data_IF_501399391014
#
_entry.id   IF_501399391014
#
_cell.length_a   1.000
_cell.length_b   1.000
_cell.length_c   1.000
_cell.angle_alpha   90.00
_cell.angle_beta   90.00
_cell.angle_gamma   90.00
#
_symmetry.space_group_name_H-M   'P 1'
#
loop_
_entity.id
_entity.type
_entity.pdbx_description
1 polymer ?
#
# COMPACT_ATOMS: atom_id res chain seq x y z
N UNK A 1 -1.63 -85.56 56.65
CA UNK A 1 -1.77 -85.72 55.14
C UNK A 1 -1.62 -83.77 55.13
N UNK A 2 -0.31 -83.04 54.57
CA UNK A 2 -0.04 -81.84 54.66
C UNK A 2 -1.06 -81.15 53.28
N UNK A 3 -1.88 -79.76 53.50
CA UNK A 3 -2.25 -78.89 52.15
C UNK A 3 -0.89 -78.01 52.17
N UNK A 4 -0.79 -78.06 50.92
CA UNK A 4 0.29 -76.79 50.50
C UNK A 4 -0.29 -75.44 49.98
N UNK A 5 0.01 -74.36 50.93
CA UNK A 5 -0.29 -73.01 50.88
C UNK A 5 0.43 -72.74 49.81
N UNK A 6 -0.06 -71.92 48.66
CA UNK A 6 0.56 -71.71 47.68
C UNK A 6 0.99 -70.12 48.01
N UNK A 7 2.67 -69.79 47.62
CA UNK A 7 3.12 -68.31 47.68
C UNK A 7 2.90 -67.43 46.01
N UNK A 8 1.70 -66.97 46.23
CA UNK A 8 1.35 -66.19 44.99
C UNK A 8 0.27 -65.48 45.06
N UNK A 9 0.82 -64.28 46.06
CA UNK A 9 -0.21 -62.84 46.26
C UNK A 9 0.32 -61.95 47.02
N UNK A 10 1.46 -61.25 46.68
CA UNK A 10 1.79 -60.15 47.04
C UNK A 10 3.64 -59.52 46.25
N UNK A 11 2.89 -59.47 45.38
CA UNK A 11 3.39 -58.59 44.17
C UNK A 11 2.25 -57.67 43.10
N UNK A 12 1.84 -56.63 44.12
CA UNK A 12 1.06 -55.67 43.13
C UNK A 12 0.24 -54.52 43.81
N UNK A 13 1.29 -53.77 44.97
CA UNK A 13 1.24 -52.56 45.10
C UNK A 13 2.47 -51.89 44.91
N UNK A 14 2.53 -51.44 43.90
CA UNK A 14 4.29 -50.69 44.17
C UNK A 14 4.76 -49.85 42.23
N UNK A 15 3.15 -49.31 42.51
CA UNK A 15 3.60 -48.37 40.69
C UNK A 15 2.53 -47.25 40.38
N UNK A 16 2.62 -46.55 41.25
CA UNK A 16 1.41 -45.54 40.93
C UNK A 16 1.52 -44.18 41.78
N UNK A 17 2.84 -43.81 41.32
CA UNK A 17 3.60 -42.34 41.93
C UNK A 17 4.95 -41.96 40.93
N UNK A 18 4.33 -41.51 39.18
CA UNK A 18 5.28 -41.31 38.33
C UNK A 18 4.62 -40.12 37.62
N UNK A 19 4.38 -39.10 37.61
CA UNK A 19 3.84 -38.02 36.80
C UNK A 19 3.32 -37.18 36.46
N UNK A 20 3.56 -36.86 37.84
CA UNK A 20 2.87 -35.11 37.76
C UNK A 20 4.20 -34.19 37.73
N UNK A 21 4.38 -34.29 36.61
CA UNK A 21 5.58 -33.26 36.15
C UNK A 21 4.70 -31.68 36.04
N UNK A 22 5.12 -30.53 36.83
CA UNK A 22 4.39 -29.76 36.21
C UNK A 22 4.85 -29.18 34.63
N UNK A 23 4.16 -29.08 34.09
CA UNK A 23 3.59 -28.81 32.58
C UNK A 23 4.06 -26.99 32.53
N UNK A 24 5.38 -26.82 32.61
CA UNK A 24 6.17 -25.56 33.12
C UNK A 24 5.57 -24.69 31.82
N UNK A 25 4.86 -23.71 31.81
CA UNK A 25 4.31 -22.43 31.13
C UNK A 25 5.54 -22.39 30.41
N UNK A 26 5.15 -22.63 28.70
CA UNK A 26 5.96 -22.16 27.84
C UNK A 26 6.83 -20.54 28.01
N UNK A 27 7.67 -20.25 28.64
CA UNK A 27 8.17 -19.00 28.59
C UNK A 27 8.22 -17.98 27.06
N UNK A 28 6.55 -17.24 26.73
CA UNK A 28 6.71 -16.59 25.68
C UNK A 28 8.51 -15.81 25.74
N UNK A 29 9.64 -16.19 24.99
CA UNK A 29 10.41 -15.87 25.05
C UNK A 29 10.26 -14.63 24.53
N UNK A 30 10.41 -13.12 25.13
CA UNK A 30 10.23 -12.14 24.72
C UNK A 30 10.89 -11.62 23.73
N UNK A 31 10.92 -11.30 22.14
CA UNK A 31 11.83 -10.86 20.89
C UNK A 31 12.48 -9.89 22.08
N UNK A 32 14.30 -9.54 21.76
CA UNK A 32 15.00 -9.13 22.17
C UNK A 32 14.73 -7.92 21.96
N UNK A 33 14.75 -6.84 22.73
CA UNK A 33 14.63 -5.37 22.42
C UNK A 33 15.59 -4.91 21.39
N UNK A 34 15.11 -4.02 20.38
CA UNK A 34 15.47 -3.57 19.12
C UNK A 34 17.00 -2.64 20.19
N UNK A 35 17.88 -2.78 19.43
CA UNK A 35 19.16 -2.02 19.86
C UNK A 35 19.02 -0.97 18.81
N UNK A 36 18.55 0.35 19.68
CA UNK A 36 18.74 1.69 18.88
C UNK A 36 17.26 2.29 17.76
N UNK A 37 17.33 3.37 17.32
CA UNK A 37 16.32 3.77 16.82
C UNK A 37 16.06 3.17 15.56
N UNK A 38 14.67 3.29 15.37
CA UNK A 38 14.02 3.60 14.25
C UNK A 38 13.25 4.44 13.54
N UNK A 39 14.07 4.46 12.18
CA UNK A 39 14.18 5.44 10.83
C UNK A 39 13.14 4.83 9.94
N UNK A 40 11.70 5.68 9.53
CA UNK A 40 11.18 5.19 8.74
C UNK A 40 10.99 5.77 7.51
N UNK A 41 11.83 5.28 5.99
CA UNK A 41 12.26 7.10 5.10
C UNK A 41 11.19 6.73 3.94
N UNK A 42 10.65 7.77 3.30
CA UNK A 42 9.86 8.23 2.67
C UNK A 42 10.35 8.76 1.61
N UNK A 43 9.98 8.50 0.07
CA UNK A 43 10.80 8.58 -1.06
C UNK A 43 9.98 9.95 -1.71
N UNK A 44 9.14 10.71 -0.86
CA UNK A 44 8.38 11.88 -0.94
C UNK A 44 9.01 13.23 -0.45
N UNK A 45 8.28 13.50 -0.57
CA UNK A 45 8.06 15.34 0.40
C UNK A 45 7.54 15.35 1.69
N UNK A 46 7.54 15.73 2.58
CA UNK A 46 6.39 16.15 3.93
C UNK A 46 5.08 16.57 2.98
N UNK A 47 4.23 16.19 3.69
CA UNK A 47 3.00 16.64 3.58
C UNK A 47 2.11 15.18 3.15
N UNK A 48 2.55 14.80 2.04
CA UNK A 48 1.75 13.40 0.65
C UNK A 48 1.13 12.52 1.92
N UNK A 49 0.38 11.82 1.19
CA UNK A 49 -0.44 10.76 1.71
C UNK A 49 0.46 9.68 2.88
N UNK A 50 1.23 9.38 1.50
CA UNK A 50 2.54 8.64 1.90
C UNK A 50 3.37 9.36 3.39
N UNK A 51 3.75 10.40 3.59
CA UNK A 51 4.34 11.20 4.38
C UNK A 51 3.64 10.92 5.92
N UNK A 52 2.35 11.60 5.71
CA UNK A 52 0.86 11.29 6.77
C UNK A 52 1.16 10.07 6.86
N UNK A 53 0.83 9.40 6.76
CA UNK A 53 0.59 7.83 6.88
C UNK A 53 1.94 7.14 7.63
N UNK A 54 3.28 7.59 7.45
CA UNK A 54 4.47 6.86 8.04
C UNK A 54 4.32 7.87 8.86
N UNK A 55 4.26 9.73 9.31
CA UNK A 55 4.04 9.52 10.63
C UNK A 55 3.25 9.24 11.56
N UNK A 56 1.76 8.70 11.29
CA UNK A 56 0.99 8.24 12.44
C UNK A 56 1.36 7.28 12.45
N UNK A 57 1.53 6.33 12.37
CA UNK A 57 2.69 4.65 12.26
C UNK A 57 3.43 5.29 13.56
N UNK A 58 4.39 6.20 13.06
CA UNK A 58 5.86 6.59 14.00
C UNK A 58 5.31 7.03 15.30
N UNK A 59 4.29 7.70 15.65
CA UNK A 59 3.79 8.32 17.00
C UNK A 59 3.37 6.78 17.64
N UNK A 60 2.61 5.77 17.27
CA UNK A 60 2.20 5.07 17.88
C UNK A 60 3.48 3.41 17.92
N UNK A 61 4.26 3.81 16.89
CA UNK A 61 5.87 2.42 16.83
C UNK A 61 6.30 3.06 18.35
N UNK A 62 6.58 4.05 18.72
CA UNK A 62 7.83 4.76 19.29
C UNK A 62 7.56 4.15 21.11
N UNK A 63 5.88 4.03 21.58
CA UNK A 63 6.00 3.64 22.63
C UNK A 63 5.96 2.46 22.77
N UNK A 64 5.62 1.29 21.24
CA UNK A 64 5.21 0.09 21.38
C UNK A 64 6.62 -0.69 21.49
N UNK A 65 7.50 0.20 20.57
CA UNK A 65 8.96 -0.39 20.58
C UNK A 65 10.06 -0.02 21.70
N UNK A 66 10.05 0.84 22.49
CA UNK A 66 10.62 1.68 23.45
C UNK A 66 11.79 2.00 22.69
N UNK A 67 11.52 2.16 21.52
CA UNK A 67 12.87 3.05 21.10
C UNK A 67 12.54 4.21 20.43
N UNK A 68 13.24 5.44 20.21
CA UNK A 68 13.03 6.36 19.09
C UNK A 68 12.53 6.01 17.64
N UNK A 69 11.49 6.66 17.33
CA UNK A 69 11.11 6.08 15.84
C UNK A 69 10.66 7.51 15.04
N UNK A 70 11.72 7.86 14.06
CA UNK A 70 11.79 9.21 13.36
C UNK A 70 11.15 8.43 11.58
N UNK A 71 11.07 9.67 10.95
CA UNK A 71 10.48 9.64 9.47
C UNK A 71 11.15 10.67 9.14
N UNK A 72 11.92 10.01 7.98
CA UNK A 72 13.06 10.78 7.27
C UNK A 72 12.55 10.52 5.54
N UNK A 73 12.41 11.94 5.20
CA UNK A 73 12.06 12.33 3.89
C UNK A 73 13.20 12.28 2.71
N UNK A 74 13.26 11.88 1.56
CA UNK A 74 14.42 11.45 0.63
C UNK A 74 13.90 11.14 -0.40
N UNK A 75 13.19 12.87 -1.36
CA UNK A 75 12.64 13.15 -2.37
C UNK A 75 13.52 13.01 -3.53
N UNK A 76 13.04 12.15 -4.58
CA UNK A 76 13.77 12.33 -5.60
C UNK A 76 13.76 11.52 -6.69
N UNK A 77 13.70 11.58 -8.06
CA UNK A 77 13.87 10.19 -8.88
C UNK A 77 12.46 9.29 -8.66
N UNK A 78 11.31 10.40 -8.52
CA UNK A 78 10.02 9.66 -8.23
C UNK A 78 10.10 8.42 -7.55
N UNK A 79 10.64 8.49 -5.85
CA UNK A 79 10.79 7.87 -4.57
C UNK A 79 12.15 6.83 -5.06
N UNK A 80 12.31 6.59 -6.12
CA UNK A 80 13.83 5.64 -6.73
C UNK A 80 14.99 6.41 -5.08
N UNK A 81 15.39 6.92 -5.49
CA UNK A 81 16.47 7.85 -4.71
C UNK A 81 16.26 7.36 -3.06
N UNK A 82 15.39 7.18 -2.49
CA UNK A 82 15.12 6.43 -1.34
C UNK A 82 15.23 5.14 -1.37
N UNK A 83 14.67 4.29 -2.36
CA UNK A 83 14.86 2.81 -2.31
C UNK A 83 16.46 2.46 -2.49
N UNK A 84 17.70 3.09 -3.43
CA UNK A 84 19.27 3.39 -3.68
C UNK A 84 19.66 3.77 -2.19
N UNK A 85 19.13 4.29 -1.23
CA UNK A 85 19.77 4.42 0.19
C UNK A 85 19.07 3.35 1.19
N UNK A 86 18.58 2.91 0.89
CA UNK A 86 17.59 2.07 1.91
C UNK A 86 18.31 0.48 1.76
N UNK A 87 18.25 0.24 0.37
CA UNK A 87 19.23 -0.51 0.26
C UNK A 87 20.75 -1.04 0.62
N UNK A 88 21.26 -0.12 0.99
CA UNK A 88 22.46 0.08 1.27
C UNK A 88 22.84 0.35 2.61
N UNK A 89 21.64 0.24 3.50
CA UNK A 89 21.70 0.16 5.26
C UNK A 89 22.35 -1.03 5.37
N UNK A 90 22.94 -0.74 6.85
CA UNK A 90 23.84 -2.17 7.32
C UNK A 90 23.26 -2.92 7.95
N UNK A 91 23.74 -3.83 8.34
CA UNK A 91 22.85 -4.98 8.38
C UNK A 91 22.21 -4.64 9.89
N UNK A 92 23.04 -4.04 11.18
CA UNK A 92 22.56 -3.68 12.25
C UNK A 92 22.06 -2.31 12.18
N UNK A 93 21.28 -1.69 11.49
CA UNK A 93 20.26 -0.59 11.43
C UNK A 93 19.17 -0.70 11.13
N UNK A 94 18.47 0.00 12.22
CA UNK A 94 16.56 -0.57 12.09
C UNK A 94 15.82 0.63 10.82
N UNK A 95 16.38 0.69 9.31
CA UNK A 95 16.04 1.20 8.72
C UNK A 95 14.47 0.63 7.56
N UNK A 96 13.34 1.13 7.73
CA UNK A 96 12.10 0.76 6.92
C UNK A 96 12.41 1.86 5.69
N UNK A 97 11.87 1.69 4.42
CA UNK A 97 11.20 2.30 3.51
C UNK A 97 9.79 2.29 3.65
N UNK A 98 8.89 3.31 3.63
CA UNK A 98 8.05 3.32 3.06
C UNK A 98 7.55 3.25 1.75
N UNK A 99 7.45 2.43 1.06
CA UNK A 99 7.02 2.31 -0.49
C UNK A 99 5.95 1.81 -1.34
N UNK A 100 5.69 2.48 -2.47
CA UNK A 100 4.68 2.13 -3.15
C UNK A 100 5.09 1.66 -4.50
N UNK A 101 3.72 1.08 -5.60
CA UNK A 101 4.16 0.46 -6.61
C UNK A 101 4.94 1.20 -7.72
N UNK A 102 4.81 2.70 -7.56
CA UNK A 102 5.62 3.40 -8.66
C UNK A 102 7.11 2.98 -8.36
N UNK A 103 7.43 3.07 -7.34
CA UNK A 103 8.88 2.21 -6.82
C UNK A 103 9.08 1.28 -7.03
N UNK A 104 8.01 0.06 -6.27
CA UNK A 104 8.42 -1.06 -6.28
C UNK A 104 8.18 -1.88 -7.48
N UNK A 105 7.52 -1.75 -8.20
CA UNK A 105 6.24 -2.24 -9.46
C UNK A 105 6.96 -1.89 -11.12
N UNK A 106 6.75 -0.25 -11.22
CA UNK A 106 6.11 0.41 -12.22
C UNK A 106 8.19 1.17 -12.77
N UNK A 107 8.83 1.50 -11.75
CA UNK A 107 10.14 1.75 -11.67
C UNK A 107 11.29 1.22 -12.59
N UNK A 108 11.06 -0.67 -11.74
CA UNK A 108 12.30 -1.78 -12.31
C UNK A 108 11.15 -2.31 -13.87
N UNK A 109 10.16 -1.79 -14.11
CA UNK A 109 9.93 -2.46 -15.95
C UNK A 109 10.40 -1.59 -16.62
N UNK A 110 10.02 -0.57 -16.10
CA UNK A 110 10.31 1.42 -17.31
C UNK A 110 12.18 1.23 -17.28
N UNK A 111 12.51 1.82 -16.55
CA UNK A 111 13.47 1.87 -16.64
C UNK A 111 14.47 0.75 -16.54
N UNK A 112 15.66 1.49 -17.62
CA UNK A 112 16.86 -0.11 -17.95
C UNK A 112 17.77 -0.20 -16.52
N UNK A 113 17.66 0.94 -15.93
CA UNK A 113 18.45 0.68 -14.51
C UNK A 113 17.80 1.46 -13.65
N UNK A 114 16.85 0.29 -12.71
CA UNK A 114 16.35 1.54 -11.62
C UNK A 114 17.19 1.86 -10.49
N UNK A 115 18.49 1.04 -10.31
CA UNK A 115 19.48 1.17 -9.18
C UNK A 115 19.49 0.32 -8.28
N UNK A 116 18.38 -0.46 -8.03
CA UNK A 116 17.94 -1.51 -7.03
C UNK A 116 16.69 -2.57 -8.10
N UNK A 117 17.13 -3.89 -6.95
CA UNK A 117 15.83 -4.76 -7.50
C UNK A 117 15.51 -5.07 -6.32
N UNK A 118 13.59 -4.68 -6.42
CA UNK A 118 12.89 -5.04 -5.54
C UNK A 118 12.84 -6.35 -4.78
N UNK A 119 13.06 -7.16 -5.63
CA UNK A 119 13.26 -8.85 -4.98
C UNK A 119 14.66 -9.09 -4.56
N UNK A 120 15.68 -9.00 -4.74
CA UNK A 120 16.85 -8.86 -3.95
C UNK A 120 17.18 -8.23 -3.16
N UNK A 121 17.41 -7.18 -3.35
CA UNK A 121 17.54 -5.81 -2.20
C UNK A 121 16.49 -5.46 -0.94
N UNK A 122 15.10 -5.89 -1.26
CA UNK A 122 14.24 -5.74 0.14
C UNK A 122 13.85 -6.95 0.18
N UNK A 123 12.83 -6.66 1.61
CA UNK A 123 12.15 -7.96 1.89
C UNK A 123 10.63 -6.69 2.71
N UNK A 124 9.26 -7.78 1.92
CA UNK A 124 8.21 -7.18 2.17
C UNK A 124 8.23 -7.18 3.98
N UNK A 125 7.74 -5.92 4.69
CA UNK A 125 7.13 -5.99 5.89
C UNK A 125 5.87 -6.49 6.26
N UNK A 126 4.94 -5.08 6.00
CA UNK A 126 3.57 -4.99 6.40
C UNK A 126 3.02 -3.75 4.72
N UNK A 127 2.14 -3.92 4.31
CA UNK A 127 1.15 -3.28 3.32
C UNK A 127 0.22 -2.57 4.52
N UNK A 128 0.36 -1.20 4.91
CA UNK A 128 -0.17 -0.51 5.85
C UNK A 128 -1.56 0.77 5.43
N UNK A 129 -1.23 0.75 3.93
CA UNK A 129 -2.67 1.42 3.51
C UNK A 129 -3.06 0.79 1.97
N UNK A 130 -4.04 1.21 1.51
CA UNK A 130 -4.11 1.20 0.05
C UNK A 130 -5.01 2.59 -0.49
N UNK A 131 -5.35 2.65 -1.53
CA UNK A 131 -5.57 3.88 -1.93
C UNK A 131 -6.20 3.90 -3.34
N UNK A 132 -7.39 4.35 -3.93
CA UNK A 132 -8.13 4.33 -5.39
C UNK A 132 -7.49 5.29 -5.97
N UNK A 133 -7.57 5.13 -7.42
CA UNK A 133 -7.85 6.09 -8.51
C UNK A 133 -9.49 6.84 -8.35
N UNK A 134 -9.10 7.50 -9.01
CA UNK A 134 -10.27 8.32 -9.41
C UNK A 134 -10.63 9.43 -10.51
N UNK A 135 -11.30 8.73 -11.60
CA UNK A 135 -11.79 9.70 -12.60
C UNK A 135 -12.76 10.76 -12.46
N UNK A 136 -12.02 11.66 -12.20
CA UNK A 136 -12.54 13.40 -12.32
C UNK A 136 -13.13 14.55 -13.98
N UNK A 137 -13.94 14.60 -13.63
CA UNK A 137 -14.31 15.79 -14.76
C UNK A 137 -14.43 17.05 -14.28
N UNK A 138 -13.64 18.20 -15.40
CA UNK A 138 -14.05 19.44 -14.93
C UNK A 138 -15.77 19.66 -14.79
N UNK A 139 -16.09 20.90 -14.25
CA UNK A 139 -17.62 21.40 -14.69
C UNK A 139 -18.15 21.73 -15.67
N UNK A 140 -17.08 21.95 -16.41
CA UNK A 140 -17.46 22.45 -18.01
C UNK A 140 -18.12 21.46 -18.97
N UNK A 141 -18.06 20.22 -18.44
CA UNK A 141 -18.45 18.96 -19.16
C UNK A 141 -19.81 18.72 -18.85
N UNK A 142 -20.31 19.19 -17.60
CA UNK A 142 -21.59 19.09 -16.69
C UNK A 142 -21.95 17.32 -17.35
N UNK A 143 -20.95 16.11 -16.49
CA UNK A 143 -21.25 14.73 -16.33
C UNK A 143 -21.49 14.76 -15.08
N UNK A 144 -22.30 13.54 -15.07
CA UNK A 144 -22.71 13.30 -13.15
C UNK A 144 -22.76 11.82 -13.21
N UNK A 145 -22.08 11.30 -14.54
CA UNK A 145 -22.22 9.61 -14.41
C UNK A 145 -21.08 9.36 -15.28
N UNK A 146 -19.94 8.31 -15.08
CA UNK A 146 -18.95 8.02 -16.02
C UNK A 146 -19.46 7.65 -17.83
N UNK A 147 -20.82 6.50 -17.06
CA UNK A 147 -21.41 6.05 -17.99
C UNK A 147 -21.82 7.08 -19.33
N UNK A 148 -22.28 8.57 -18.94
CA UNK A 148 -22.58 9.69 -19.94
C UNK A 148 -21.18 10.02 -20.74
N UNK A 149 -19.79 9.79 -20.09
CA UNK A 149 -18.51 9.97 -21.15
C UNK A 149 -18.31 9.28 -21.66
N UNK A 150 -18.60 7.99 -22.27
CA UNK A 150 -18.28 7.06 -23.20
C UNK A 150 -18.67 7.73 -24.09
N UNK A 151 -19.98 8.45 -24.35
CA UNK A 151 -20.80 8.63 -25.55
C UNK A 151 -20.10 10.22 -25.61
N UNK A 152 -19.64 10.99 -25.03
CA UNK A 152 -19.32 12.17 -25.26
C UNK A 152 -17.93 12.01 -25.83
N UNK A 153 -16.74 11.49 -25.20
CA UNK A 153 -15.96 10.84 -25.98
C UNK A 153 -15.76 10.57 -27.51
N UNK A 154 -16.40 9.75 -27.94
CA UNK A 154 -17.52 9.30 -29.49
C UNK A 154 -17.93 10.48 -30.07
N UNK A 155 -18.87 11.38 -29.86
CA UNK A 155 -18.92 12.38 -30.40
C UNK A 155 -17.80 13.77 -30.16
N UNK A 156 -17.14 13.51 -29.13
CA UNK A 156 -15.74 14.57 -28.96
C UNK A 156 -14.94 14.00 -28.77
N UNK A 157 -13.71 13.29 -30.00
CA UNK A 157 -12.23 12.38 -29.34
C UNK A 157 -11.60 13.70 -29.20
N UNK A 158 -11.24 15.04 -29.39
CA UNK A 158 -10.53 15.86 -29.12
C UNK A 158 -10.50 15.96 -27.28
N UNK A 159 -11.60 16.41 -27.18
CA UNK A 159 -12.03 16.07 -25.64
C UNK A 159 -11.35 15.05 -24.58
N UNK A 160 -10.93 13.76 -25.09
CA UNK A 160 -10.12 12.53 -24.65
C UNK A 160 -8.65 13.11 -24.33
N UNK A 161 -8.12 14.04 -23.18
CA UNK A 161 -7.03 14.45 -22.74
C UNK A 161 -7.28 14.03 -21.45
N UNK A 162 -6.51 13.29 -20.95
CA UNK A 162 -6.49 12.88 -19.53
C UNK A 162 -5.39 13.24 -18.34
N UNK A 163 -5.38 14.05 -17.80
CA UNK A 163 -4.68 14.63 -17.00
C UNK A 163 -4.30 13.92 -15.92
N UNK A 164 -2.49 13.25 -15.67
CA UNK A 164 -1.97 12.93 -14.48
C UNK A 164 -1.33 13.66 -14.04
N UNK A 165 -0.93 13.43 -12.40
CA UNK A 165 -0.10 13.63 -11.85
C UNK A 165 1.26 13.77 -12.09
N UNK A 166 1.53 12.85 -12.94
CA UNK A 166 2.88 12.78 -13.63
C UNK A 166 2.92 11.66 -14.70
N UNK A 167 4.25 12.05 -16.03
CA UNK A 167 4.00 10.78 -16.89
C UNK A 167 4.64 9.56 -15.57
N UNK A 168 3.85 8.22 -16.45
CA UNK A 168 5.09 7.05 -15.97
C UNK A 168 4.49 6.70 -14.28
N UNK A 169 3.18 7.99 -14.02
CA UNK A 169 2.31 7.29 -12.79
C UNK A 169 2.09 6.54 -12.72
N UNK A 170 1.15 6.09 -11.59
CA UNK A 170 0.12 4.78 -11.79
C UNK A 170 -1.25 4.87 -12.60
N UNK A 171 -1.63 6.85 -11.77
CA UNK A 171 -2.56 7.30 -12.69
C UNK A 171 -2.64 7.35 -14.46
N UNK A 172 -1.06 7.49 -14.73
CA UNK A 172 -0.80 7.27 -16.36
C UNK A 172 -1.70 6.12 -16.79
N UNK A 173 -0.63 5.07 -16.21
CA UNK A 173 -1.15 3.33 -16.80
C UNK A 173 -2.76 3.12 -16.52
N UNK A 174 -3.55 3.60 -15.54
CA UNK A 174 -4.82 3.49 -15.19
C UNK A 174 -5.48 3.94 -16.13
N UNK A 175 -4.92 5.92 -16.23
CA UNK A 175 -5.89 6.37 -17.75
C UNK A 175 -5.85 5.64 -18.79
N UNK A 176 -4.76 5.04 -18.83
CA UNK A 176 -5.10 3.98 -20.31
C UNK A 176 -5.92 2.41 -20.04
N UNK A 177 -5.92 1.92 -19.21
CA UNK A 177 -6.55 1.61 -18.49
C UNK A 177 -7.92 1.57 -18.76
N UNK A 178 -8.50 2.50 -18.45
CA UNK A 178 -9.81 3.63 -18.65
C UNK A 178 -9.82 3.73 -19.95
N UNK A 179 -9.22 4.10 -20.99
CA UNK A 179 -9.52 4.60 -21.87
C UNK A 179 -9.45 3.22 -23.05
N UNK A 180 -8.90 2.27 -22.54
CA UNK A 180 -9.16 0.76 -23.25
C UNK A 180 -10.63 0.33 -22.63
N UNK A 181 -11.37 0.92 -21.85
CA UNK A 181 -12.50 0.31 -20.86
C UNK A 181 -13.63 1.03 -21.53
N UNK A 182 -13.14 2.11 -22.00
CA UNK A 182 -14.22 3.41 -23.41
C UNK A 182 -13.83 2.89 -24.38
N UNK A 183 -13.32 2.14 -24.75
CA UNK A 183 -12.92 2.12 -26.50
C UNK A 183 -12.47 3.42 -27.12
N UNK A 184 -11.76 4.01 -26.00
CA UNK A 184 -10.72 5.70 -26.68
C UNK A 184 -9.76 5.51 -26.43
N UNK A 185 -9.04 6.09 -27.15
CA UNK A 185 -6.99 6.46 -26.99
C UNK A 185 -6.97 7.85 -26.21
N UNK A 186 -6.90 8.01 -25.16
CA UNK A 186 -6.65 9.40 -24.56
C UNK A 186 -5.32 9.61 -25.08
N UNK A 187 -5.09 11.16 -25.16
CA UNK A 187 -4.06 11.88 -24.81
C UNK A 187 -4.09 11.92 -23.54
N UNK A 188 -2.09 11.19 -22.90
CA UNK A 188 -1.55 11.49 -21.74
C UNK A 188 -1.39 12.70 -21.53
N UNK A 189 -1.67 13.34 -21.11
CA UNK A 189 -1.00 15.28 -20.53
C UNK A 189 -0.65 15.09 -18.92
N UNK A 190 0.82 15.09 -18.31
CA UNK A 190 1.11 14.75 -17.19
C UNK A 190 1.40 16.11 -16.61
N UNK A 191 1.72 16.10 -15.33
CA UNK A 191 1.53 17.48 -14.47
C UNK A 191 2.72 16.92 -13.68
N UNK A 192 3.27 18.29 -13.02
CA UNK A 192 4.43 18.45 -11.76
C UNK A 192 3.58 18.39 -10.43
N UNK A 193 2.84 17.11 -10.66
CA UNK A 193 1.63 16.88 -9.55
C UNK A 193 0.14 16.85 -9.39
N UNK A 194 0.00 16.58 -8.45
CA UNK A 194 -1.75 16.29 -8.08
C UNK A 194 -2.19 18.57 -7.98
N UNK A 195 -1.70 19.15 -7.63
CA UNK A 195 -2.07 20.56 -7.25
C UNK A 195 -2.30 21.20 -8.72
N UNK A 196 -1.13 21.23 -9.96
CA UNK A 196 -1.28 22.03 -10.48
C UNK A 196 -1.94 21.31 -11.82
N UNK A 197 -2.56 20.04 -11.47
CA UNK A 197 -3.41 19.03 -12.47
C UNK A 197 -5.04 19.98 -11.78
N UNK A 198 -4.88 19.49 -10.61
CA UNK A 198 -6.75 19.88 -10.59
C UNK A 198 -6.60 21.36 -10.17
N UNK A 199 -5.53 22.06 -10.22
CA UNK A 199 -6.01 23.95 -10.86
C UNK A 199 -6.52 23.85 -12.38
N UNK A 200 -5.91 22.72 -13.59
CA UNK A 200 -6.28 22.88 -14.70
C UNK A 200 -7.58 22.43 -14.78
N UNK A 201 -8.03 21.88 -14.24
CA UNK A 201 -9.17 20.93 -14.35
C UNK A 201 -10.04 21.93 -13.60
N UNK A 202 -10.04 22.51 -12.71
CA UNK A 202 -10.86 23.33 -11.86
C UNK A 202 -11.40 24.36 -13.05
N UNK A 203 -9.87 24.70 -13.68
CA UNK A 203 -10.28 26.28 -14.58
C UNK A 203 -10.83 25.68 -15.84
N UNK A 204 -11.04 24.29 -15.98
CA UNK A 204 -11.73 23.80 -17.30
C UNK A 204 -10.33 23.98 -18.67
N UNK A 205 -9.49 24.23 -18.40
CA UNK A 205 -8.16 23.67 -19.36
C UNK A 205 -7.66 22.57 -19.24
N UNK A 206 -8.33 21.30 -18.49
CA UNK A 206 -8.29 20.35 -18.44
C UNK A 206 -9.61 19.72 -18.65
N UNK A 207 -9.90 18.82 -19.22
CA UNK A 207 -11.38 18.16 -19.69
C UNK A 207 -11.68 17.34 -18.37
N UNK A 208 -11.06 16.29 -18.51
CA UNK A 208 -10.44 15.20 -17.49
C UNK A 208 -9.30 15.00 -16.65
N UNK A 209 -9.49 14.59 -15.35
CA UNK A 209 -7.84 13.98 -14.68
C UNK A 209 -8.31 12.54 -13.99
N UNK A 210 -7.12 11.85 -13.96
CA UNK A 210 -7.06 10.41 -13.52
C UNK A 210 -5.65 10.81 -11.86
N UNK A 211 -6.12 10.78 -11.24
CA UNK A 211 -4.92 10.89 -9.55
C UNK A 211 -5.75 10.26 -8.91
N UNK A 212 -4.81 9.98 -7.87
CA UNK A 212 -5.49 9.27 -6.19
C UNK A 212 -7.05 10.05 -5.95
N UNK A 213 -7.08 9.16 -5.43
CA UNK A 213 -9.30 9.89 -4.40
C UNK A 213 -8.48 11.26 -3.48
N UNK A 214 -8.37 10.30 -2.57
CA UNK A 214 -7.63 11.45 -1.64
C UNK A 214 -6.88 12.92 -2.13
N UNK A 215 -6.71 13.21 -3.45
CA UNK A 215 -5.85 14.21 -4.02
C UNK A 215 -7.23 14.70 -4.56
N UNK A 216 -8.48 14.48 -4.93
CA UNK A 216 -9.50 14.66 -5.99
C UNK A 216 -10.35 15.08 -5.03
N UNK A 217 -11.16 14.44 -4.00
CA UNK A 217 -11.71 14.36 -2.50
C UNK A 217 -12.15 15.68 -2.50
N UNK A 218 -11.49 16.60 -1.69
CA UNK A 218 -11.87 17.86 -1.50
C UNK A 218 -12.63 18.58 -2.44
N UNK A 219 -11.71 18.29 -3.51
CA UNK A 219 -12.15 19.70 -4.55
C UNK A 219 -13.79 19.29 -5.29
N UNK A 220 -13.84 17.77 -5.21
CA UNK A 220 -14.95 17.34 -5.58
C UNK A 220 -16.14 17.38 -4.28
N UNK A 221 -15.95 17.45 -2.92
CA UNK A 221 -16.76 18.02 -1.86
C UNK A 221 -17.12 19.72 -1.89
N UNK A 222 -16.24 20.16 -2.10
CA UNK A 222 -16.27 21.82 -2.86
C UNK A 222 -17.19 21.71 -4.05
N UNK A 223 -17.88 20.65 -4.62
CA UNK A 223 -18.02 21.26 -5.79
C UNK A 223 -17.59 21.92 -6.83
N UNK A 224 -16.03 21.81 -6.85
CA UNK A 224 -15.44 22.27 -7.93
C UNK A 224 -15.17 21.48 -8.73
N UNK A 225 -14.76 20.12 -8.80
CA UNK A 225 -14.56 19.17 -9.64
C UNK A 225 -15.70 18.25 -9.58
N UNK A 226 -15.94 16.87 -10.52
CA UNK A 226 -17.20 15.95 -10.09
C UNK A 226 -15.70 14.58 -10.87
N UNK A 227 -15.93 13.97 -9.63
CA UNK A 227 -15.62 12.46 -9.90
C UNK A 227 -16.54 11.39 -9.63
N UNK A 228 -15.96 11.03 -11.27
CA UNK A 228 -17.63 10.09 -11.49
C UNK A 228 -17.25 8.56 -11.08
N UNK A 229 -16.22 8.39 -11.20
CA UNK A 229 -15.97 6.99 -9.99
C UNK A 229 -14.43 6.70 -10.13
N UNK A 230 -14.70 5.39 -8.80
CA UNK A 230 -13.07 4.98 -8.22
C UNK A 230 -12.90 3.93 -9.33
N UNK A 231 -11.59 3.69 -8.89
CA UNK A 231 -10.98 2.20 -9.38
C UNK A 231 -11.18 1.06 -8.22
N UNK A 232 -11.40 1.56 -7.18
CA UNK A 232 -11.37 0.42 -5.99
C UNK A 232 -12.37 -0.95 -6.35
N UNK A 233 -12.15 -2.31 -5.90
CA UNK A 233 -13.18 -3.06 -5.54
C UNK A 233 -14.76 -2.74 -5.08
N UNK A 234 -14.72 -1.91 -3.62
CA UNK A 234 -15.70 -1.40 -2.97
C UNK A 234 -15.41 0.12 -3.38
N UNK A 235 -16.35 0.87 -2.64
CA UNK A 235 -16.70 2.06 -2.94
C UNK A 235 -15.70 2.57 -1.39
N UNK A 236 -15.04 3.53 -1.34
CA UNK A 236 -14.20 3.85 0.04
C UNK A 236 -15.25 4.73 0.48
N UNK A 237 -14.32 4.34 2.33
CA UNK A 237 -15.29 4.64 3.41
C UNK A 237 -15.70 6.01 3.11
N UNK A 238 -14.69 7.06 3.26
CA UNK A 238 -15.05 8.13 3.74
C UNK A 238 -15.79 8.77 2.05
N UNK A 239 -16.03 8.12 0.95
CA UNK A 239 -16.64 8.56 -0.31
C UNK A 239 -17.80 7.42 -0.42
N UNK A 240 -18.39 6.97 -0.04
CA UNK A 240 -19.66 6.46 0.00
C UNK A 240 -20.64 6.84 -1.18
N UNK A 241 -20.75 8.06 -1.73
CA UNK A 241 -21.55 8.30 -2.49
C UNK A 241 -21.00 8.39 -4.00
N UNK A 242 -19.53 8.19 -4.27
CA UNK A 242 -19.15 7.70 -5.35
C UNK A 242 -18.53 6.65 -5.80
N UNK A 243 -19.69 6.11 -7.32
CA UNK A 243 -19.64 5.01 -7.60
C UNK A 243 -18.15 3.75 -7.72
N UNK A 244 -17.54 2.74 -7.30
CA UNK A 244 -17.09 1.92 -8.69
C UNK A 244 -17.26 1.76 -9.69
N UNK A 245 -15.72 1.63 -10.82
CA UNK A 245 -15.72 1.81 -12.11
C UNK A 245 -16.82 0.53 -12.72
N UNK A 246 -16.18 -0.81 -11.52
CA UNK A 246 -18.07 -2.23 -11.91
C UNK A 246 -19.34 -1.58 -11.65
N UNK A 247 -19.36 -1.13 -10.71
CA UNK A 247 -20.77 0.00 -10.69
C UNK A 247 -21.33 0.84 -11.33
N UNK A 248 -20.32 1.44 -12.26
CA UNK A 248 -20.51 2.27 -13.37
C UNK A 248 -20.40 1.62 -15.00
N UNK A 249 -20.40 0.02 -14.59
CA UNK A 249 -20.85 -0.72 -15.76
C UNK A 249 -19.33 -1.03 -16.44
N UNK A 250 -18.10 -0.25 -16.10
CA UNK A 250 -16.72 -0.86 -16.63
C UNK A 250 -15.97 -1.74 -15.70
N UNK A 251 -15.58 -3.23 -16.24
CA UNK A 251 -15.04 -4.30 -15.61
C UNK A 251 -13.75 -3.78 -15.11
N UNK A 252 -13.36 -2.80 -14.95
CA UNK A 252 -11.69 -2.60 -14.45
C UNK A 252 -11.67 -2.27 -12.94
N UNK A 253 -10.61 -2.51 -12.07
CA UNK A 253 -10.62 -2.41 -10.94
C UNK A 253 -9.04 -2.07 -10.68
N UNK A 254 -8.45 -1.09 -9.85
CA UNK A 254 -6.81 -1.16 -9.43
C UNK A 254 -7.23 -0.12 -8.53
N UNK A 255 -5.63 -0.45 -7.53
CA UNK A 255 -5.61 0.48 -6.24
C UNK A 255 -4.33 0.71 -6.42
N UNK A 256 -3.91 1.46 -5.69
CA UNK A 256 -2.22 1.69 -5.12
C UNK A 256 -2.16 1.25 -3.72
N UNK A 257 -0.82 1.37 -2.96
CA UNK A 257 -0.94 1.30 -1.59
C UNK A 257 0.96 1.78 -1.34
N UNK A 258 1.01 1.34 0.08
CA UNK A 258 1.89 1.73 0.86
C UNK A 258 2.52 0.77 1.37
N UNK A 259 3.63 0.26 1.76
CA UNK A 259 4.22 -1.06 2.06
C UNK A 259 5.22 -0.55 2.58
N UNK A 260 6.06 -1.05 4.05
CA UNK A 260 7.16 -1.00 4.38
C UNK A 260 7.77 -2.22 3.89
N UNK A 261 9.00 -1.67 3.54
CA UNK A 261 10.27 -2.83 3.34
C UNK A 261 11.62 -2.27 4.12
N UNK A 262 11.57 -3.82 4.62
CA UNK A 262 13.46 -4.15 4.68
C UNK A 262 14.66 -3.85 3.95
N UNK A 263 16.01 -3.34 4.04
CA UNK A 263 16.68 -4.14 3.32
C UNK A 263 17.02 -5.43 3.08
N UNK A 264 17.62 -6.17 1.88
CA UNK A 264 17.45 -7.52 2.72
C UNK A 264 19.05 -8.17 3.46
N UNK A 265 19.51 -6.85 4.10
CA UNK A 265 20.72 -7.17 4.98
C UNK A 265 20.21 -6.81 6.17
N UNK A 266 18.63 -6.46 6.23
CA UNK A 266 18.40 -6.87 7.74
C UNK A 266 17.69 -8.08 8.78
N UNK A 267 18.46 -8.38 9.92
CA UNK A 267 18.62 -10.12 9.86
C UNK A 267 16.59 -10.36 9.90
N UNK A 268 16.60 -11.72 9.70
CA UNK A 268 14.85 -11.92 9.62
C UNK A 268 14.31 -11.48 11.01
N UNK A 269 14.81 -12.16 11.94
CA UNK A 269 14.46 -12.00 13.38
C UNK A 269 13.94 -10.56 13.92
N UNK A 270 14.43 -9.17 13.13
CA UNK A 270 14.42 -7.82 13.52
C UNK A 270 13.40 -7.64 12.24
N UNK A 271 13.64 -7.84 11.41
CA UNK A 271 12.17 -7.90 10.11
C UNK A 271 11.05 -8.32 10.80
N UNK A 272 11.10 -9.45 11.17
CA UNK A 272 9.65 -10.09 11.84
C UNK A 272 9.24 -9.53 13.13
N UNK A 273 10.07 -8.91 14.17
CA UNK A 273 9.68 -8.11 14.90
C UNK A 273 9.07 -6.30 14.48
N UNK A 274 9.72 -6.06 13.65
CA UNK A 274 8.68 -4.74 13.28
C UNK A 274 7.93 -5.26 12.71
N UNK A 275 7.40 -6.19 11.62
CA UNK A 275 6.41 -6.45 10.76
C UNK A 275 5.26 -6.28 11.86
N UNK A 276 5.31 -7.37 13.01
CA UNK A 276 5.06 -7.50 14.37
C UNK A 276 4.15 -6.51 14.86
N UNK A 277 4.95 -5.43 15.51
CA UNK A 277 4.63 -4.32 16.07
C UNK A 277 4.00 -3.01 15.12
N UNK A 278 4.32 -3.34 13.73
CA UNK A 278 3.62 -2.55 12.81
C UNK A 278 2.05 -3.23 12.30
N UNK A 279 2.40 -3.96 12.27
CA UNK A 279 0.92 -5.14 12.31
C UNK A 279 -0.22 -4.82 13.82
N UNK A 280 0.24 -4.49 14.59
CA UNK A 280 -0.52 -4.09 15.99
C UNK A 280 -0.55 -3.06 16.34
N UNK A 281 -0.16 -1.94 15.74
CA UNK A 281 -0.46 -0.51 15.84
C UNK A 281 -0.92 -0.17 15.04
N UNK A 282 -1.12 -0.88 13.35
CA UNK A 282 -2.11 -0.89 12.47
C UNK A 282 -3.65 -1.20 13.39
N UNK A 283 -3.75 -2.08 14.40
CA UNK A 283 -5.16 -2.94 14.64
C UNK A 283 -5.58 -1.37 15.45
N UNK A 284 -5.18 -0.68 16.11
CA UNK A 284 -5.58 0.41 16.86
C UNK A 284 -6.54 1.48 16.04
N UNK A 285 -7.77 1.04 16.97
CA UNK A 285 -9.23 1.85 16.05
C UNK A 285 -8.61 3.44 16.35
N UNK A 286 -7.74 3.72 17.13
CA UNK A 286 -7.18 5.75 17.10
C UNK A 286 -6.74 5.68 15.82
N UNK A 287 -5.44 4.94 15.65
CA UNK A 287 -5.15 5.26 14.40
C UNK A 287 -5.66 5.04 13.03
N UNK A 288 -7.04 3.91 12.96
CA UNK A 288 -7.83 3.77 11.45
C UNK A 288 -8.76 5.06 11.22
N UNK A 289 -8.95 5.34 13.15
CA UNK A 289 -9.74 6.56 12.48
C UNK A 289 -9.08 7.90 12.20
N UNK A 290 -8.09 7.87 12.61
CA UNK A 290 -6.96 9.04 11.94
C UNK A 290 -6.68 9.34 10.57
N UNK A 291 -6.34 7.61 9.70
CA UNK A 291 -6.27 7.79 8.95
C UNK A 291 -7.45 7.97 7.76
N UNK A 292 -8.65 7.86 8.00
CA UNK A 292 -9.96 7.79 7.59
C UNK A 292 -9.75 9.16 7.73
N UNK A 293 -10.01 10.52 8.62
CA UNK A 293 -9.78 11.71 8.77
C UNK A 293 -8.55 12.66 7.53
N UNK A 294 -7.84 11.98 7.48
CA UNK A 294 -6.80 12.05 6.13
C UNK A 294 -7.12 11.44 4.69
N UNK A 295 -8.12 10.58 4.48
CA UNK A 295 -8.96 9.97 3.65
C UNK A 295 -7.62 8.91 3.07
N UNK A 296 -6.84 8.62 4.15
CA UNK A 296 -6.42 7.18 4.00
C UNK A 296 -6.85 6.43 4.31
N UNK A 297 -7.01 5.02 3.74
CA UNK A 297 -7.71 3.50 3.80
C UNK A 297 -6.77 2.35 4.53
N UNK A 298 -6.62 2.65 5.67
CA UNK A 298 -5.66 1.86 6.84
C UNK A 298 -5.77 0.06 6.20
N UNK A 299 -4.78 -0.55 5.80
CA UNK A 299 -4.95 -1.86 5.63
C UNK A 299 -4.15 -2.50 6.73
N UNK A 300 -4.82 -3.61 7.76
CA UNK A 300 -3.36 -4.50 8.58
C UNK A 300 -3.34 -6.07 7.86
N UNK A 301 -1.95 -6.07 7.63
CA UNK A 301 -1.70 -7.28 6.99
C UNK A 301 -0.18 -7.58 7.45
N UNK A 302 -0.13 -9.22 7.20
CA UNK A 302 0.83 -9.70 7.50
C UNK A 302 2.18 -9.97 6.42
N UNK A 303 3.44 -10.11 6.52
CA UNK A 303 4.53 -9.97 5.79
C UNK A 303 3.93 -11.00 4.83
N UNK A 304 3.34 -12.54 5.20
CA UNK A 304 3.52 -13.13 4.22
C UNK A 304 2.28 -12.65 3.16
N UNK A 305 0.87 -12.27 3.74
CA UNK A 305 -0.13 -11.62 2.55
C UNK A 305 0.60 -10.51 2.37
N UNK A 306 1.13 -9.71 2.17
CA UNK A 306 1.84 -8.86 1.72
C UNK A 306 2.90 -8.74 0.66
N UNK A 307 3.33 -10.15 0.74
CA UNK A 307 4.19 -10.99 -0.57
C UNK A 307 3.35 -11.15 -1.06
N UNK A 308 1.81 -11.96 -1.17
CA UNK A 308 1.46 -12.34 -1.78
C UNK A 308 0.78 -11.12 -2.87
N UNK A 309 0.05 -10.23 -1.99
CA UNK A 309 -0.25 -9.08 -2.59
C UNK A 309 0.96 -8.53 -3.96
N UNK A 310 2.27 -8.49 -3.36
CA UNK A 310 3.01 -7.66 -4.22
C UNK A 310 3.13 -8.68 -5.35
N UNK A 311 3.00 -9.94 -5.70
CA UNK A 311 3.21 -10.96 -6.79
C UNK A 311 1.76 -10.69 -7.36
N UNK A 312 0.44 -10.56 -6.99
CA UNK A 312 -0.55 -10.25 -7.88
C UNK A 312 -0.74 -9.21 -8.43
N UNK A 313 -0.09 -7.99 -7.66
CA UNK A 313 0.09 -6.80 -8.12
C UNK A 313 0.93 -6.55 -9.16
N UNK A 314 2.06 -7.61 -9.31
CA UNK A 314 3.16 -7.33 -10.48
C UNK A 314 2.40 -7.72 -12.17
N UNK A 315 1.32 -9.04 -11.77
CA UNK A 315 0.79 -9.86 -12.69
C UNK A 315 0.12 -9.09 -13.33
N UNK A 316 -0.83 -8.22 -12.84
CA UNK A 316 -1.79 -7.22 -13.02
C UNK A 316 -0.99 -5.90 -13.69
N UNK A 317 -0.47 -5.16 -13.00
CA UNK A 317 0.44 -3.76 -13.80
C UNK A 317 1.40 -4.52 -15.07
N UNK A 318 2.56 -5.35 -15.00
CA UNK A 318 3.56 -5.49 -15.97
C UNK A 318 2.74 -5.39 -17.51
N UNK A 319 1.76 -6.27 -17.71
CA UNK A 319 1.66 -6.02 -19.08
C UNK A 319 0.63 -4.76 -19.65
N UNK A 320 -0.06 -4.15 -18.54
CA UNK A 320 -0.55 -2.80 -18.76
C UNK A 320 0.85 -1.66 -19.06
N UNK A 321 2.04 -1.52 -18.27
CA UNK A 321 2.92 -1.10 -18.02
C UNK A 321 4.08 -1.40 -19.42
N UNK A 322 3.98 -2.69 -19.97
CA UNK A 322 4.74 -3.17 -21.19
C UNK A 322 3.98 -2.56 -22.62
N UNK A 323 2.52 -2.79 -22.51
CA UNK A 323 2.04 -2.75 -23.80
C UNK A 323 1.79 -0.70 -23.74
N UNK A 324 2.31 -0.16 -22.84
CA UNK A 324 2.14 1.45 -23.15
C UNK A 324 3.33 1.79 -23.98
N UNK A 325 4.05 0.78 -24.01
CA UNK A 325 5.35 1.16 -24.57
C UNK A 325 6.39 2.70 -24.23
N UNK A 326 5.89 2.78 -22.93
CA UNK A 326 6.28 4.04 -22.02
C UNK A 326 7.68 3.90 -21.35
N UNK A 327 8.58 4.70 -22.07
CA UNK A 327 10.14 5.14 -21.71
C UNK A 327 10.35 6.51 -21.26
N UNK A 328 10.92 6.23 -20.11
CA UNK A 328 11.14 7.60 -19.20
C UNK A 328 11.76 8.76 -19.81
#
# INVERSE_FOLDING_TARGET
MPTFFSRRKLMAWGAALAACAPLAPAAHAQAPALDGPVTLVVGYAPGGSTDRMARLIAERLEPKLGVKVSVENRPGEGGRLAAKEVKRAAAGQNVLMLGNPAVMVVAPLVFKDAGYDPDKDFVPVSQVSSYDFALAVGNKLQLDRAMFLVGRLWAHPEEAVFGVPATGSLPHFFGLMVGDALSVQPQIKGYGGSAPLSADLIGGSLPIAIDTLDSLYAQHVAGKVRILAVSGKKRASFAPNIPTFREAGMKIDADGWNTFFAPSTMAPARVQQLANAIRDVMKDPGLQKAADALYITPVVSSAAETAQMLKTYRQQWEPVVRRSGFQP
#
